data_IF_785092539395
#
_entry.id   IF_785092539395
#
_cell.length_a   1.000
_cell.length_b   1.000
_cell.length_c   1.000
_cell.angle_alpha   90.00
_cell.angle_beta   90.00
_cell.angle_gamma   90.00
#
_symmetry.space_group_name_H-M   'P 1'
#
loop_
_entity.id
_entity.type
_entity.pdbx_description
1 polymer ?
#
# COMPACT_ATOMS: atom_id res chain seq x y z
N UNK A 1 19.12 8.18 -15.17
CA UNK A 1 18.47 8.53 -13.57
C UNK A 1 18.34 9.34 -13.37
N UNK A 2 17.02 10.31 -12.56
CA UNK A 2 16.83 11.67 -12.52
C UNK A 2 17.63 11.53 -11.24
N UNK A 3 19.06 12.76 -10.74
CA UNK A 3 18.78 12.98 -9.43
C UNK A 3 17.33 13.21 -8.40
N UNK A 4 16.89 12.56 -7.58
CA UNK A 4 16.23 12.81 -6.61
C UNK A 4 15.67 12.09 -5.41
N UNK A 5 15.38 10.44 -6.78
CA UNK A 5 14.77 9.12 -5.85
C UNK A 5 15.72 8.33 -5.29
N UNK A 6 16.25 8.31 -4.10
CA UNK A 6 16.88 7.18 -3.91
C UNK A 6 15.85 5.99 -3.33
N UNK A 7 16.50 4.64 -3.26
CA UNK A 7 15.72 3.56 -3.20
C UNK A 7 14.59 3.70 -1.84
N UNK A 8 14.74 4.79 -0.73
CA UNK A 8 13.97 4.79 -0.07
C UNK A 8 12.89 5.41 -0.22
N UNK A 9 13.00 6.72 -0.57
CA UNK A 9 12.34 7.58 -1.73
C UNK A 9 11.25 7.09 -2.26
N UNK A 10 11.95 6.08 -3.02
CA UNK A 10 10.90 5.53 -3.96
C UNK A 10 9.95 4.24 -3.27
N UNK A 11 10.55 3.64 -2.18
CA UNK A 11 9.96 3.02 -1.58
C UNK A 11 8.84 3.48 -0.91
N UNK A 12 8.87 4.55 -0.32
CA UNK A 12 7.60 5.11 0.40
C UNK A 12 6.84 5.76 -0.64
N UNK A 13 6.95 5.86 -1.87
CA UNK A 13 6.00 6.76 -3.20
C UNK A 13 5.67 5.56 -3.98
N UNK A 14 6.29 4.19 -4.32
CA UNK A 14 5.39 3.25 -5.04
C UNK A 14 5.32 2.06 -4.63
N UNK A 15 5.80 1.69 -2.91
CA UNK A 15 5.42 0.96 -2.33
C UNK A 15 6.72 -0.41 -2.14
N UNK A 16 6.28 -1.40 -2.29
CA UNK A 16 7.43 -2.94 -2.09
C UNK A 16 7.85 -2.68 -3.57
N UNK A 17 9.08 -3.20 -3.65
CA UNK A 17 9.89 -3.66 -5.00
C UNK A 17 9.97 -5.12 -5.15
N UNK A 18 9.93 -5.38 -6.20
CA UNK A 18 10.70 -7.28 -6.45
C UNK A 18 11.83 -7.26 -5.38
N UNK A 19 11.52 -8.81 -4.97
CA UNK A 19 10.94 -9.68 -5.16
C UNK A 19 9.52 -9.27 -3.77
N UNK A 20 9.77 -8.50 -2.83
CA UNK A 20 8.58 -8.34 -1.89
C UNK A 20 7.42 -8.21 -2.27
N UNK A 21 6.80 -7.34 -3.30
CA UNK A 21 5.81 -7.47 -4.12
C UNK A 21 5.07 -8.63 -4.01
N UNK A 22 5.92 -9.92 -4.47
CA UNK A 22 5.20 -11.00 -5.17
C UNK A 22 5.55 -12.09 -4.05
N UNK A 23 6.06 -11.52 -2.80
CA UNK A 23 6.16 -12.37 -1.39
C UNK A 23 5.11 -12.48 -0.41
N UNK A 24 4.79 -13.13 -0.16
CA UNK A 24 3.29 -13.50 1.07
C UNK A 24 3.96 -13.61 2.10
N UNK A 25 5.80 -14.55 2.27
CA UNK A 25 6.20 -14.98 3.54
C UNK A 25 7.27 -14.40 3.69
N UNK A 26 7.99 -14.16 4.76
CA UNK A 26 9.02 -13.42 5.10
C UNK A 26 8.46 -12.34 6.26
N UNK A 27 9.16 -11.95 7.28
CA UNK A 27 8.79 -11.13 8.47
C UNK A 27 9.34 -9.93 8.37
N UNK A 28 10.58 -9.57 8.64
CA UNK A 28 11.04 -8.51 7.90
C UNK A 28 11.73 -8.65 6.54
N UNK A 29 12.22 -6.95 6.30
CA UNK A 29 13.11 -6.73 5.49
C UNK A 29 14.27 -5.55 5.64
N UNK A 30 15.44 -5.58 5.02
CA UNK A 30 16.11 -4.37 4.98
C UNK A 30 16.42 -4.30 3.86
N UNK A 31 16.15 -2.80 3.17
CA UNK A 31 16.59 -2.04 1.99
C UNK A 31 17.98 -1.13 2.27
N UNK A 32 19.28 -1.66 1.42
CA UNK A 32 20.30 -0.72 1.63
C UNK A 32 19.76 0.64 0.43
N UNK A 33 20.23 1.84 0.95
CA UNK A 33 19.51 2.92 0.22
C UNK A 33 20.92 3.25 -0.74
N UNK A 34 21.93 2.53 -0.64
CA UNK A 34 23.29 2.65 -1.46
C UNK A 34 22.98 2.19 -2.47
N UNK A 35 23.11 0.61 -2.34
CA UNK A 35 22.82 -0.86 -3.15
C UNK A 35 21.94 -0.85 -3.86
N UNK A 36 20.46 -0.31 -3.33
CA UNK A 36 19.34 -0.76 -3.46
C UNK A 36 19.38 -2.62 -3.33
N UNK A 37 20.20 -2.76 -2.27
CA UNK A 37 19.73 -4.30 -2.09
C UNK A 37 18.99 -4.39 -1.10
N UNK A 38 18.14 -5.63 -1.46
CA UNK A 38 17.55 -6.19 -0.49
C UNK A 38 17.16 -7.65 -0.02
N UNK A 39 17.20 -7.28 1.73
CA UNK A 39 17.95 -8.53 2.52
C UNK A 39 16.69 -9.01 2.99
N UNK A 40 15.56 -9.93 2.73
CA UNK A 40 14.31 -10.37 3.47
C UNK A 40 14.68 -11.88 4.61
N UNK A 41 13.90 -11.74 5.39
CA UNK A 41 14.35 -12.76 6.66
C UNK A 41 12.48 -13.20 6.56
N UNK A 42 12.56 -14.71 6.61
CA UNK A 42 11.53 -15.64 7.21
C UNK A 42 11.86 -16.31 8.37
N UNK A 43 10.92 -16.94 8.77
CA UNK A 43 10.64 -17.14 10.00
C UNK A 43 10.73 -18.60 10.02
N UNK A 44 10.35 -19.40 9.44
CA UNK A 44 10.15 -21.19 9.63
C UNK A 44 9.85 -21.56 7.99
N UNK A 45 11.30 -22.25 7.72
CA UNK A 45 12.65 -22.03 8.92
C UNK A 45 13.02 -21.23 8.57
N UNK A 46 14.08 -20.52 9.51
CA UNK A 46 14.80 -19.32 9.22
C UNK A 46 15.39 -19.57 7.91
N UNK A 47 15.25 -18.41 7.10
CA UNK A 47 15.81 -17.95 6.10
C UNK A 47 16.14 -16.45 5.59
N UNK A 48 17.10 -16.61 4.56
CA UNK A 48 17.61 -15.14 4.21
C UNK A 48 17.49 -15.21 2.62
N UNK A 49 16.78 -14.15 1.72
CA UNK A 49 17.08 -14.07 0.70
C UNK A 49 17.80 -12.81 0.66
N UNK A 50 18.60 -12.54 -0.55
CA UNK A 50 19.14 -11.64 -0.47
C UNK A 50 18.91 -11.07 -2.33
N UNK A 51 18.15 -10.03 -2.78
CA UNK A 51 18.19 -9.64 -3.67
C UNK A 51 18.41 -8.18 -4.44
N UNK A 52 18.70 -7.67 -5.59
CA UNK A 52 18.53 -6.01 -6.24
C UNK A 52 16.80 -5.88 -6.22
N UNK A 53 16.80 -4.94 -5.53
CA UNK A 53 15.34 -4.45 -5.42
C UNK A 53 14.59 -3.96 -7.02
N UNK A 54 13.80 -4.01 -7.53
CA UNK A 54 13.19 -3.64 -8.72
C UNK A 54 11.82 -3.00 -8.62
N UNK A 55 11.75 -1.92 -8.43
CA UNK A 55 10.41 -1.53 -8.59
C UNK A 55 9.01 -1.47 -9.81
N UNK A 56 8.59 -2.10 -10.13
CA UNK A 56 7.44 -1.74 -11.54
C UNK A 56 7.13 -0.59 -11.11
N UNK A 57 6.64 -0.46 -12.41
CA UNK A 57 5.28 1.24 -12.12
C UNK A 57 4.39 0.96 -11.11
N UNK A 58 4.12 1.85 -10.40
CA UNK A 58 2.75 1.58 -9.36
C UNK A 58 2.26 0.49 -9.18
N UNK A 59 2.21 -0.42 -8.76
CA UNK A 59 1.54 -1.76 -8.21
C UNK A 59 0.95 -1.85 -6.89
N UNK A 60 -0.55 -1.93 -6.84
CA UNK A 60 -0.91 -2.36 -5.41
C UNK A 60 -0.76 -3.71 -5.16
N UNK A 61 -0.21 -4.45 -4.49
CA UNK A 61 0.55 -5.94 -4.00
C UNK A 61 -0.86 -6.30 -3.10
N UNK A 62 -1.18 -7.48 -2.85
CA UNK A 62 -2.11 -8.50 -2.17
C UNK A 62 -1.49 -8.30 -0.80
N UNK A 63 0.28 -8.03 -0.42
CA UNK A 63 0.62 -8.61 1.23
C UNK A 63 1.16 -6.94 1.38
N UNK A 64 0.91 -6.34 2.72
CA UNK A 64 1.36 -5.44 3.34
C UNK A 64 2.96 -5.41 3.32
N UNK A 65 3.96 -5.24 2.54
CA UNK A 65 5.30 -4.97 3.09
C UNK A 65 5.21 -3.36 3.00
N UNK A 66 5.18 -2.67 4.58
CA UNK A 66 5.45 -1.85 4.93
C UNK A 66 6.62 -1.15 5.60
N UNK A 67 7.73 0.29 5.77
CA UNK A 67 8.03 0.42 6.43
C UNK A 67 8.36 1.02 7.30
N UNK A 68 9.04 0.65 8.69
CA UNK A 68 8.78 0.42 10.03
C UNK A 68 9.50 1.67 10.13
N UNK A 69 10.64 1.88 10.07
CA UNK A 69 11.97 2.90 10.11
C UNK A 69 13.20 2.21 9.94
N UNK A 70 14.23 3.93 10.09
CA UNK A 70 15.62 3.10 9.50
C UNK A 70 16.63 2.37 10.76
N UNK A 71 17.37 1.32 10.21
CA UNK A 71 18.37 0.58 10.68
C UNK A 71 19.97 1.79 11.48
N UNK A 72 20.44 1.24 12.08
CA UNK A 72 21.22 1.67 12.72
C UNK A 72 22.61 2.21 11.60
N UNK A 73 22.52 1.17 10.80
CA UNK A 73 23.79 1.20 9.25
C UNK A 73 22.88 1.91 8.39
N UNK A 74 21.30 3.29 8.45
CA UNK A 74 21.24 3.67 7.57
C UNK A 74 20.09 2.82 6.49
N UNK A 75 20.06 1.67 6.61
CA UNK A 75 18.84 0.88 5.68
C UNK A 75 17.61 0.88 6.19
N UNK A 76 16.70 1.31 5.19
CA UNK A 76 15.12 1.09 5.40
C UNK A 76 14.64 -0.33 5.91
N UNK A 77 13.79 -0.36 7.00
CA UNK A 77 13.43 -1.65 8.05
C UNK A 77 12.18 -1.67 7.17
N UNK A 78 11.62 -2.82 6.85
CA UNK A 78 10.27 -3.23 6.16
C UNK A 78 9.88 -4.01 6.79
N UNK A 79 8.49 -4.15 7.08
CA UNK A 79 8.12 -5.57 8.20
C UNK A 79 6.85 -5.86 6.75
N UNK A 80 6.27 -7.35 7.16
CA UNK A 80 5.17 -7.70 6.39
C UNK A 80 3.89 -7.90 7.72
N UNK A 81 3.12 -6.80 7.71
CA UNK A 81 1.93 -6.86 8.39
C UNK A 81 1.36 -8.53 8.25
N UNK A 82 1.47 -9.29 7.05
CA UNK A 82 0.68 -10.38 6.73
C UNK A 82 1.13 -11.48 7.95
N UNK A 83 2.80 -11.82 7.91
CA UNK A 83 3.32 -12.31 9.03
C UNK A 83 3.89 -11.60 10.69
N UNK A 84 3.56 -10.19 10.55
CA UNK A 84 4.10 -9.61 11.90
C UNK A 84 2.80 -8.81 12.20
N UNK A 85 2.34 -9.06 13.58
CA UNK A 85 1.62 -7.98 13.91
C UNK A 85 1.94 -6.93 14.77
N UNK A 86 1.89 -5.39 14.54
CA UNK A 86 2.24 -4.64 14.91
C UNK A 86 0.90 -3.91 16.26
N UNK A 87 0.56 -4.51 16.60
CA UNK A 87 -0.16 -3.98 17.87
C UNK A 87 0.22 -3.54 19.13
N UNK A 88 1.85 -4.06 19.50
CA UNK A 88 2.62 -3.78 20.52
C UNK A 88 3.73 -2.53 20.06
N UNK A 89 3.48 -1.85 18.78
CA UNK A 89 4.06 -0.54 18.65
C UNK A 89 3.74 0.37 19.21
N UNK A 90 4.50 1.81 19.37
CA UNK A 90 3.86 2.70 19.52
C UNK A 90 2.71 3.09 18.95
N UNK A 91 1.59 3.93 19.52
CA UNK A 91 0.46 4.29 18.01
C UNK A 91 0.69 5.11 16.85
N UNK A 92 1.64 5.86 17.71
CA UNK A 92 2.04 6.74 16.05
C UNK A 92 2.92 6.06 15.11
N UNK A 93 3.65 4.76 15.74
CA UNK A 93 3.91 4.28 14.10
C UNK A 93 3.45 3.41 13.60
N UNK A 94 2.51 2.83 14.45
CA UNK A 94 1.35 1.60 13.92
C UNK A 94 0.51 2.62 12.84
N UNK A 95 0.12 4.04 13.48
CA UNK A 95 -0.68 4.74 12.34
C UNK A 95 -0.13 4.84 10.77
N UNK A 96 1.49 4.70 10.74
CA UNK A 96 1.88 4.86 9.76
C UNK A 96 2.51 4.13 8.64
N UNK A 97 2.31 3.06 9.66
CA UNK A 97 2.39 1.29 9.19
C UNK A 97 0.92 1.56 8.20
N UNK A 98 0.18 1.62 9.16
CA UNK A 98 -1.60 1.04 8.55
C UNK A 98 -1.67 2.09 7.07
N UNK A 99 -1.10 3.27 7.27
CA UNK A 99 -1.05 4.46 6.06
C UNK A 99 -0.36 3.76 4.76
N UNK A 100 0.77 3.45 4.92
CA UNK A 100 1.25 2.86 3.87
C UNK A 100 0.93 1.14 3.48
N UNK A 101 0.16 0.91 4.49
CA UNK A 101 -0.54 -0.59 4.07
C UNK A 101 -1.47 -0.48 3.18
N UNK A 102 -2.32 0.61 3.47
CA UNK A 102 -3.13 1.36 2.84
C UNK A 102 -3.48 1.52 1.76
N UNK A 103 -2.20 2.15 1.49
CA UNK A 103 -1.88 2.81 -0.08
C UNK A 103 -1.57 2.38 -0.66
N UNK A 104 -0.52 0.75 -0.38
CA UNK A 104 -0.07 0.02 -1.79
C UNK A 104 -0.91 -1.58 -1.68
N UNK A 105 -1.56 -2.23 -0.49
CA UNK A 105 -2.37 -2.86 -0.08
C UNK A 105 -3.46 -2.81 -0.64
N UNK A 106 -4.21 -4.38 -1.65
CA UNK A 106 -5.24 -4.38 -2.16
C UNK A 106 -5.87 -5.26 -0.78
N UNK A 107 -5.47 -5.76 0.43
CA UNK A 107 -6.42 -6.93 1.16
C UNK A 107 -6.23 -6.05 2.26
N UNK A 108 -7.54 -6.35 3.30
CA UNK A 108 -8.09 -5.23 4.11
C UNK A 108 -7.53 -5.84 5.33
N UNK A 109 -7.17 -4.92 6.15
CA UNK A 109 -6.30 -5.57 7.55
C UNK A 109 -7.29 -6.58 8.45
N UNK A 110 -7.72 -6.90 7.86
CA UNK A 110 -8.64 -8.14 8.75
C UNK A 110 -8.12 -9.65 8.30
N UNK A 111 -7.48 -9.43 6.59
CA UNK A 111 -7.52 -10.78 6.20
C UNK A 111 -6.19 -10.87 6.09
N UNK A 112 -5.17 -9.53 6.66
CA UNK A 112 -3.21 -10.17 6.84
C UNK A 112 -3.30 -10.11 8.16
N UNK A 113 -4.18 -9.75 9.61
CA UNK A 113 -4.37 -9.81 10.69
C UNK A 113 -4.75 -11.48 10.83
N UNK A 114 -5.30 -12.10 9.95
CA UNK A 114 -5.36 -13.23 10.85
C UNK A 114 -4.45 -14.28 10.33
N UNK A 115 -3.34 -13.93 9.59
CA UNK A 115 -2.39 -15.01 9.08
C UNK A 115 -0.59 -14.48 9.95
N UNK A 116 -1.08 -13.22 11.20
CA UNK A 116 0.06 -13.08 11.62
C UNK A 116 0.80 -14.19 12.85
N UNK A 117 1.90 -14.25 12.58
CA UNK A 117 2.48 -15.32 13.79
C UNK A 117 3.52 -14.54 14.54
N UNK A 118 3.85 -13.75 14.57
CA UNK A 118 5.03 -12.76 15.24
C UNK A 118 4.44 -11.31 15.74
N UNK A 119 4.90 -10.83 16.88
CA UNK A 119 4.68 -9.90 17.69
C UNK A 119 5.64 -8.58 17.37
N UNK A 120 5.31 -7.20 16.76
CA UNK A 120 6.54 -6.43 16.36
C UNK A 120 6.39 -5.47 18.01
N UNK A 121 7.39 -5.30 18.58
CA UNK A 121 7.81 -4.61 20.18
C UNK A 121 8.81 -3.71 19.91
N UNK A 122 8.42 -2.39 20.10
CA UNK A 122 10.07 -1.54 20.33
C UNK A 122 10.37 -1.14 22.11
N UNK A 123 11.88 -1.40 21.69
CA UNK A 123 12.15 -1.38 22.85
C UNK A 123 12.94 -0.12 23.69
N UNK A 124 13.04 0.23 24.93
CA UNK A 124 13.32 1.52 25.24
C UNK A 124 15.08 1.78 25.14
N UNK A 125 15.71 0.42 24.54
CA UNK A 125 16.51 0.02 24.29
C UNK A 125 17.29 1.07 22.73
N UNK A 126 16.07 1.20 21.57
CA UNK A 126 15.87 1.55 20.87
C UNK A 126 15.68 0.45 19.85
N UNK A 127 15.57 -0.82 20.30
CA UNK A 127 15.41 -1.75 19.55
C UNK A 127 14.38 -2.45 19.10
N UNK A 128 13.82 -2.96 17.52
CA UNK A 128 12.71 -3.41 17.15
C UNK A 128 12.74 -5.27 17.28
N UNK A 129 11.86 -5.49 17.97
CA UNK A 129 11.79 -7.21 18.44
C UNK A 129 11.08 -7.58 17.66
N UNK A 130 11.57 -8.66 16.65
CA UNK A 130 9.90 -9.64 16.12
C UNK A 130 10.60 -11.19 16.13
N UNK A 131 9.76 -11.81 16.89
CA UNK A 131 9.72 -13.03 17.39
C UNK A 131 10.90 -13.08 18.39
N UNK A 132 12.41 -13.27 18.04
CA UNK A 132 13.43 -13.67 19.16
C UNK A 132 14.39 -12.40 18.35
N UNK A 133 14.18 -12.32 17.60
CA UNK A 133 14.97 -11.02 16.60
C UNK A 133 14.86 -10.07 17.30
N UNK A 134 16.39 -9.03 17.35
CA UNK A 134 16.60 -7.42 17.81
C UNK A 134 16.85 -6.82 16.30
N UNK A 135 16.32 -5.88 16.14
CA UNK A 135 16.83 -5.08 15.01
C UNK A 135 16.89 -3.75 15.09
N UNK A 136 18.32 -3.72 15.67
CA UNK A 136 18.91 -2.09 16.25
C UNK A 136 18.27 -1.03 15.33
N UNK A 137 17.51 0.13 15.55
CA UNK A 137 16.59 1.29 15.39
C UNK A 137 17.53 2.30 15.52
N UNK A 138 17.45 3.30 14.41
CA UNK A 138 17.84 4.95 14.50
C UNK A 138 16.95 5.99 14.49
N UNK A 139 15.30 5.31 14.37
CA UNK A 139 14.57 5.71 13.91
C UNK A 139 13.41 5.05 13.39
N UNK A 140 11.88 5.34 14.32
CA UNK A 140 10.92 4.87 13.49
C UNK A 140 9.85 5.89 12.92
N UNK A 141 9.34 5.26 12.37
CA UNK A 141 8.25 6.33 11.30
C UNK A 141 6.76 6.35 12.28
N UNK A 142 6.12 7.77 12.22
CA UNK A 142 5.31 7.95 13.35
C UNK A 142 4.63 8.96 12.10
N UNK A 143 3.47 8.91 12.69
CA UNK A 143 2.02 9.82 12.31
C UNK A 143 1.27 10.40 13.30
N UNK A 144 1.07 11.38 12.99
CA UNK A 144 0.10 12.23 13.84
C UNK A 144 -1.69 11.32 13.57
N UNK A 145 -2.32 11.36 14.88
CA UNK A 145 -3.89 11.23 14.67
C UNK A 145 -4.66 12.13 13.40
N UNK A 146 -4.46 13.42 13.59
CA UNK A 146 -5.16 14.16 12.16
C UNK A 146 -4.72 13.58 10.94
N UNK A 147 -3.10 13.25 10.98
CA UNK A 147 -3.05 13.13 9.28
C UNK A 147 -2.99 11.80 8.72
N UNK A 148 -3.26 11.10 9.77
CA UNK A 148 -3.85 9.47 10.06
C UNK A 148 -5.04 9.72 9.41
N UNK A 149 -5.94 10.21 10.19
CA UNK A 149 -7.45 10.03 9.41
C UNK A 149 -7.65 10.65 7.81
N UNK A 150 -6.65 11.88 7.79
CA UNK A 150 -7.02 12.50 6.75
C UNK A 150 -6.43 11.60 5.29
N UNK A 151 -5.45 11.20 5.65
CA UNK A 151 -4.85 10.56 4.85
C UNK A 151 -5.53 8.67 4.77
N UNK A 152 -5.90 8.42 5.57
CA UNK A 152 -7.09 7.43 5.38
C UNK A 152 -8.06 6.95 4.38
N UNK A 153 -8.63 8.01 4.65
CA UNK A 153 -9.72 8.55 4.03
C UNK A 153 -9.68 8.54 2.45
N UNK A 154 -8.15 9.02 1.75
CA UNK A 154 -7.74 9.16 0.36
C UNK A 154 -7.83 7.74 0.07
N UNK A 155 -7.04 6.85 1.15
CA UNK A 155 -6.62 5.55 0.40
C UNK A 155 -7.88 4.74 0.31
N UNK A 156 -8.82 4.94 0.14
CA UNK A 156 -10.28 4.55 -0.43
C UNK A 156 -10.27 3.09 0.46
N UNK A 157 -9.58 3.06 2.15
CA UNK A 157 -9.82 1.76 2.81
C UNK A 157 -11.13 1.44 3.36
N UNK A 158 -12.52 2.34 3.11
CA UNK A 158 -13.80 1.82 3.63
C UNK A 158 -14.29 0.75 2.16
N UNK A 159 -13.07 0.61 0.93
CA UNK A 159 -14.34 0.02 -0.03
C UNK A 159 -13.78 -1.77 -0.45
N UNK A 160 -13.99 -2.30 -0.52
CA UNK A 160 -14.11 -3.90 -0.70
C UNK A 160 -12.78 -4.02 -1.38
N UNK A 161 -11.68 -5.10 -0.89
CA UNK A 161 -10.45 -5.55 -1.55
C UNK A 161 -10.36 -4.84 -3.29
N UNK A 162 -11.56 -5.12 -4.27
CA UNK A 162 -11.47 -5.51 -5.63
C UNK A 162 -11.98 -3.56 -6.28
N UNK A 163 -12.54 -3.02 -5.38
CA UNK A 163 -13.37 -1.62 -5.82
C UNK A 163 -12.18 -0.70 -4.86
N UNK A 164 -11.56 -0.93 -4.23
CA UNK A 164 -10.09 -0.14 -3.63
C UNK A 164 -8.80 -0.16 -4.84
N UNK A 165 -8.93 -1.30 -5.34
CA UNK A 165 -7.91 -1.47 -6.29
C UNK A 165 -8.38 -0.52 -7.33
N UNK A 166 -9.61 -0.89 -8.05
CA UNK A 166 -9.75 -0.07 -9.12
C UNK A 166 -9.72 1.37 -8.55
N UNK A 167 -10.56 1.89 -7.55
CA UNK A 167 -10.53 3.39 -7.29
C UNK A 167 -8.74 4.00 -7.30
N UNK A 168 -7.64 3.11 -6.59
CA UNK A 168 -6.64 3.26 -6.58
C UNK A 168 -6.07 3.91 -7.96
N UNK A 169 -6.23 2.73 -8.69
CA UNK A 169 -5.82 2.62 -9.98
C UNK A 169 -6.07 4.18 -10.54
N UNK A 170 -7.29 4.42 -10.89
CA UNK A 170 -8.22 5.82 -11.30
C UNK A 170 -7.54 6.81 -10.76
N UNK A 171 -7.15 6.77 -10.00
CA UNK A 171 -6.36 8.11 -8.73
C UNK A 171 -4.87 8.71 -9.06
N UNK A 172 -4.46 7.23 -9.44
CA UNK A 172 -3.07 7.18 -9.65
C UNK A 172 -2.72 7.56 -11.16
N UNK A 173 -3.54 7.31 -11.86
CA UNK A 173 -3.19 7.53 -13.46
C UNK A 173 -4.15 8.66 -14.01
N UNK A 174 -5.48 8.84 -13.55
CA UNK A 174 -6.54 10.04 -13.83
C UNK A 174 -7.16 9.94 -15.36
N UNK A 175 -8.06 9.93 -15.84
CA UNK A 175 -8.69 9.86 -17.09
C UNK A 175 -8.33 8.59 -17.66
N UNK A 176 -7.98 7.36 -17.42
CA UNK A 176 -8.42 6.11 -17.83
C UNK A 176 -9.28 5.58 -18.90
N UNK A 177 -9.65 5.30 -20.01
CA UNK A 177 -10.37 4.76 -20.42
C UNK A 177 -10.47 2.93 -19.96
N UNK A 178 -12.18 2.45 -20.12
CA UNK A 178 -12.16 1.19 -19.66
C UNK A 178 -10.84 0.11 -19.91
N UNK A 179 -11.03 0.06 -21.34
CA UNK A 179 -9.50 -0.47 -21.97
C UNK A 179 -8.21 -0.72 -21.17
N UNK A 180 -7.84 0.62 -20.94
CA UNK A 180 -6.29 0.92 -19.97
C UNK A 180 -7.11 0.27 -18.96
N UNK A 181 -8.08 0.59 -18.16
CA UNK A 181 -8.07 0.26 -16.45
C UNK A 181 -7.90 -1.49 -16.61
N UNK A 182 -8.68 -1.92 -17.63
CA UNK A 182 -8.75 -3.55 -17.84
C UNK A 182 -7.05 -3.98 -17.98
N UNK A 183 -6.79 -3.02 -18.91
CA UNK A 183 -4.69 -3.49 -18.52
C UNK A 183 -4.49 -3.67 -17.58
N UNK A 184 -4.60 -2.40 -16.99
CA UNK A 184 -3.77 -2.16 -15.90
C UNK A 184 -3.88 -3.13 -14.58
N UNK A 185 -5.05 -3.57 -14.05
CA UNK A 185 -5.78 -4.64 -13.51
C UNK A 185 -5.43 -5.84 -13.77
N UNK A 186 -5.15 -6.26 -15.35
CA UNK A 186 -4.49 -7.41 -15.74
C UNK A 186 -3.02 -7.43 -15.33
N UNK A 187 -2.34 -6.60 -15.93
CA UNK A 187 -1.15 -6.76 -15.04
C UNK A 187 -0.77 -6.92 -13.85
N UNK A 188 -1.85 -6.53 -13.07
CA UNK A 188 -1.37 -6.85 -11.48
C UNK A 188 -2.13 -8.27 -11.19
N UNK A 189 -3.08 -8.63 -11.94
CA UNK A 189 -2.99 -10.05 -11.26
C UNK A 189 -3.01 -10.98 -13.32
N UNK A 190 -2.48 -11.23 -13.26
CA UNK A 190 -2.16 -11.83 -14.71
C UNK A 190 -2.83 -13.30 -14.87
N UNK A 191 -2.58 -13.81 -13.38
CA UNK A 191 -3.50 -15.11 -13.82
C UNK A 191 -4.85 -15.32 -13.79
N UNK A 192 -5.58 -14.45 -13.57
CA UNK A 192 -7.08 -14.12 -13.17
C UNK A 192 -7.47 -13.32 -14.87
N UNK A 193 -8.57 -14.13 -15.62
CA UNK A 193 -8.82 -13.48 -16.68
C UNK A 193 -10.20 -11.71 -16.54
N UNK A 194 -9.45 -10.75 -16.42
CA UNK A 194 -10.48 -9.69 -16.25
C UNK A 194 -11.17 -9.27 -17.83
N UNK A 195 -12.20 -8.51 -17.12
CA UNK A 195 -13.72 -8.79 -18.75
C UNK A 195 -13.97 -7.19 -18.26
N UNK A 196 -13.83 -6.52 -19.13
CA UNK A 196 -14.67 -5.07 -19.66
C UNK A 196 -15.91 -5.34 -18.42
N UNK A 197 -16.94 -6.39 -19.08
CA UNK A 197 -17.94 -6.50 -17.81
C UNK A 197 -17.92 -6.79 -16.50
N UNK A 198 -17.00 -7.46 -16.12
CA UNK A 198 -16.59 -7.51 -14.51
C UNK A 198 -16.06 -5.96 -13.68
N UNK A 199 -15.27 -5.36 -14.82
CA UNK A 199 -14.93 -4.20 -14.30
C UNK A 199 -16.14 -3.08 -14.26
N UNK A 200 -17.10 -3.02 -15.12
CA UNK A 200 -18.48 -2.12 -15.40
C UNK A 200 -18.64 -2.16 -14.08
N UNK A 201 -19.74 -3.60 -14.05
CA UNK A 201 -20.40 -3.75 -12.56
C UNK A 201 -19.60 -3.49 -11.27
N UNK A 202 -18.22 -3.52 -11.28
CA UNK A 202 -17.85 -2.47 -9.93
C UNK A 202 -18.01 -1.21 -9.71
N UNK A 203 -17.67 -0.49 -11.15
CA UNK A 203 -17.72 0.60 -11.13
C UNK A 203 -19.00 0.94 -10.81
N UNK A 204 -19.99 0.24 -11.34
CA UNK A 204 -21.60 0.78 -10.85
C UNK A 204 -22.15 0.77 -9.64
N UNK A 205 -20.96 -0.29 -8.94
CA UNK A 205 -21.69 -0.12 -7.73
C UNK A 205 -20.62 0.90 -6.83
N UNK A 206 -19.70 1.22 -7.12
CA UNK A 206 -18.94 2.25 -6.69
C UNK A 206 -19.63 3.64 -6.83
N UNK A 207 -20.45 3.85 -7.90
CA UNK A 207 -20.90 4.91 -7.59
C UNK A 207 -21.79 5.27 -7.15
N UNK A 208 -22.72 4.21 -6.83
CA UNK A 208 -23.60 4.02 -6.11
C UNK A 208 -23.08 3.95 -4.34
N UNK A 209 -21.81 4.03 -4.32
CA UNK A 209 -21.45 4.42 -2.86
C UNK A 209 -21.27 5.99 -2.38
N UNK A 210 -22.14 5.87 -1.22
CA UNK A 210 -21.84 7.16 -0.65
C UNK A 210 -20.82 7.87 -0.41
N UNK A 211 -19.41 6.88 -0.47
CA UNK A 211 -18.07 7.41 -0.20
C UNK A 211 -16.97 8.18 -0.74
N UNK A 212 -17.75 7.65 -2.58
CA UNK A 212 -16.83 8.02 -3.63
C UNK A 212 -17.60 8.63 -4.62
N UNK A 213 -16.96 9.61 -5.26
CA UNK A 213 -17.84 10.20 -6.71
C UNK A 213 -16.66 10.01 -7.77
N UNK A 214 -17.55 8.59 -8.73
CA UNK A 214 -16.72 8.28 -10.40
C UNK A 214 -17.36 9.12 -10.93
N UNK A 215 -16.54 10.26 -11.96
CA UNK A 215 -17.39 10.35 -12.73
C UNK A 215 -16.44 9.96 -14.17
N UNK A 216 -17.12 10.16 -15.37
CA UNK A 216 -16.83 10.06 -16.40
C UNK A 216 -16.53 11.24 -17.40
N UNK A 217 -15.45 10.96 -18.03
CA UNK A 217 -15.30 12.43 -19.33
C UNK A 217 -16.16 11.87 -21.04
N UNK A 218 -15.92 12.90 -21.39
CA UNK A 218 -16.56 13.03 -22.65
C UNK A 218 -15.62 11.76 -23.83
N UNK A 219 -14.74 11.68 -23.62
CA UNK A 219 -13.42 11.00 -23.93
C UNK A 219 -13.34 9.30 -23.56
N UNK A 220 -14.18 9.35 -22.47
CA UNK A 220 -14.59 7.94 -21.69
C UNK A 220 -13.79 7.53 -20.60
N UNK A 221 -12.80 8.66 -20.34
CA UNK A 221 -11.84 8.36 -18.96
C UNK A 221 -12.82 8.40 -17.40
N UNK A 222 -11.71 7.62 -16.52
CA UNK A 222 -12.65 8.07 -15.45
C UNK A 222 -11.76 8.28 -14.45
N UNK A 223 -12.51 9.47 -13.71
CA UNK A 223 -11.44 10.08 -12.58
C UNK A 223 -12.56 9.81 -11.43
N UNK A 224 -11.94 10.09 -9.97
CA UNK A 224 -12.68 10.07 -8.78
C UNK A 224 -12.75 11.43 -8.14
N UNK A 225 -13.57 12.38 -7.72
CA UNK A 225 -13.49 13.52 -6.95
C UNK A 225 -13.82 13.24 -5.69
N UNK A 226 -13.27 13.93 -4.47
CA UNK A 226 -13.24 13.77 -3.29
C UNK A 226 -14.27 14.14 -2.76
N UNK A 227 -14.70 14.05 -1.86
CA UNK A 227 -16.43 13.89 -1.50
C UNK A 227 -16.61 15.45 -1.09
N UNK A 228 -15.73 16.17 -0.45
CA UNK A 228 -15.64 17.69 -0.86
C UNK A 228 -16.42 18.27 -2.19
N UNK A 229 -16.45 17.87 -3.31
CA UNK A 229 -17.52 18.34 -4.38
C UNK A 229 -17.98 17.50 -4.80
N UNK A 230 -18.80 16.58 -3.95
CA UNK A 230 -19.97 15.91 -4.14
C UNK A 230 -21.05 17.06 -3.79
N UNK A 231 -20.52 17.91 -2.42
CA UNK A 231 -21.43 19.53 -2.98
C UNK A 231 -22.32 20.27 -4.23
N UNK A 232 -20.88 20.17 -4.80
CA UNK A 232 -20.85 20.78 -5.69
C UNK A 232 -21.40 19.85 -7.03
N UNK A 233 -21.01 18.67 -7.31
CA UNK A 233 -21.68 18.67 -8.73
C UNK A 233 -23.19 18.50 -8.25
N UNK A 234 -23.56 18.24 -7.71
CA UNK A 234 -25.40 17.69 -7.10
C UNK A 234 -25.81 19.16 -7.51
N UNK A 235 -25.45 20.16 -7.33
CA UNK A 235 -25.63 21.79 -7.37
C UNK A 235 -26.04 21.66 -8.64
N UNK A 236 -25.49 21.30 -9.74
CA UNK A 236 -25.27 21.27 -11.38
C UNK A 236 -26.23 20.93 -12.06
N UNK A 237 -26.96 19.50 -11.61
CA UNK A 237 -27.97 18.48 -12.15
C UNK A 237 -29.33 19.12 -11.85
N UNK A 238 -29.59 20.24 -10.76
CA UNK A 238 -30.74 20.73 -10.68
C UNK A 238 -31.10 21.97 -11.06
N UNK A 239 -30.04 22.87 -12.25
CA UNK A 239 -30.35 24.06 -12.80
C UNK A 239 -30.01 23.42 -14.28
N UNK A 240 -30.67 22.42 -15.30
CA UNK A 240 -30.68 22.46 -16.70
C UNK A 240 -31.91 22.14 -17.14
#
# INVERSE_FOLDING_TARGET
MTAGDGPYERFLADGAPSPLAELQDGYYALLDPRSAQLTIVGALPDWNLTAAARWNPKRVNPTPWVAVGIHQDDQLVILNLSTVSHAKLPEATSRALELQAHQFCSSVPRQWARTTRHVARYTHDGQLVVGVRKIPMKQLFSTSPEIFERVREKTFFGLPPKQRQIAQIITTYDGLTMDELVGHLQRITPEKRITKGAVHVELSRMRNSRKICICRDQNGGYSILDNSAKIGAQGAELVS
#
